data_IF_819431062233
#
_entry.id   IF_819431062233
#
_cell.length_a   1.000
_cell.length_b   1.000
_cell.length_c   1.000
_cell.angle_alpha   90.00
_cell.angle_beta   90.00
_cell.angle_gamma   90.00
#
_symmetry.space_group_name_H-M   'P 1'
#
loop_
_entity.id
_entity.type
_entity.pdbx_description
1 polymer ?
#
# COMPACT_ATOMS: atom_id res chain seq x y z
N UNK A 1 -7.93 -15.98 20.26
CA UNK A 1 -8.30 -15.37 19.28
C UNK A 1 -8.52 -13.80 18.60
N UNK A 2 -8.92 -13.11 19.13
CA UNK A 2 -9.08 -11.71 19.08
C UNK A 2 -7.69 -11.24 18.89
N UNK A 3 -7.13 -11.35 19.71
CA UNK A 3 -5.68 -10.39 19.84
C UNK A 3 -4.54 -11.06 19.02
N UNK A 4 -4.55 -12.26 18.16
CA UNK A 4 -3.74 -12.46 17.55
C UNK A 4 -4.39 -11.99 15.86
N UNK A 5 -5.82 -11.66 16.03
CA UNK A 5 -6.36 -10.99 14.74
C UNK A 5 -5.62 -9.77 14.83
N UNK A 6 -5.84 -8.91 15.68
CA UNK A 6 -5.46 -7.38 15.56
C UNK A 6 -3.77 -7.44 15.68
N UNK A 7 -2.69 -8.51 16.46
CA UNK A 7 -1.51 -8.96 15.69
C UNK A 7 -1.36 -8.49 14.16
N UNK A 8 -1.80 -9.76 13.36
CA UNK A 8 -1.83 -10.08 12.20
C UNK A 8 -1.83 -8.64 11.46
N UNK A 9 -3.27 -8.10 11.48
CA UNK A 9 -3.71 -6.71 11.07
C UNK A 9 -2.62 -5.59 10.82
N UNK A 10 -1.70 -5.49 12.25
CA UNK A 10 -0.93 -4.52 12.15
C UNK A 10 0.31 -5.27 11.74
N UNK A 11 0.56 -6.36 11.64
CA UNK A 11 1.84 -6.65 11.08
C UNK A 11 1.42 -6.39 9.34
N UNK A 12 0.19 -6.93 8.55
CA UNK A 12 0.15 -6.55 7.82
C UNK A 12 0.15 -5.16 7.33
N UNK A 13 -0.05 -4.20 8.23
CA UNK A 13 -0.44 -2.35 8.09
C UNK A 13 1.04 -2.04 7.67
N UNK A 14 1.72 -2.65 8.56
CA UNK A 14 3.42 -2.27 9.02
C UNK A 14 3.91 -2.57 7.21
N UNK A 15 4.07 -4.12 6.44
CA UNK A 15 4.24 -4.70 5.60
C UNK A 15 3.81 -3.62 4.72
N UNK A 16 2.28 -3.52 4.42
CA UNK A 16 1.85 -2.18 2.99
C UNK A 16 1.99 -1.06 3.29
N UNK A 17 2.16 -0.17 4.50
CA UNK A 17 3.74 0.82 4.23
C UNK A 17 4.62 0.36 3.93
N UNK A 18 5.10 -0.43 3.95
CA UNK A 18 6.58 -1.02 3.51
C UNK A 18 7.11 -0.60 1.87
N UNK A 19 6.13 -1.47 1.69
CA UNK A 19 5.42 -2.07 0.16
C UNK A 19 5.03 -0.89 -0.39
N UNK A 20 4.17 -0.14 0.40
CA UNK A 20 4.09 1.35 -0.50
C UNK A 20 5.35 2.45 -0.45
N UNK A 21 5.98 2.24 0.19
CA UNK A 21 6.95 3.36 0.49
C UNK A 21 8.48 2.91 -0.54
N UNK A 22 8.08 1.93 -0.77
CA UNK A 22 9.97 1.21 -1.56
C UNK A 22 9.60 1.31 -2.39
N UNK A 23 10.91 1.50 -3.33
CA UNK A 23 11.19 2.10 -4.64
C UNK A 23 11.97 0.61 -5.80
N UNK A 24 11.64 -0.71 -5.01
CA UNK A 24 11.60 -1.64 -5.94
C UNK A 24 10.54 -2.99 -5.95
N UNK A 25 9.14 -1.70 -6.63
CA UNK A 25 8.56 -2.78 -7.22
C UNK A 25 9.20 -3.42 -8.46
N UNK A 26 9.43 -3.05 -9.33
CA UNK A 26 10.15 -3.38 -10.57
C UNK A 26 11.81 -3.38 -10.39
N UNK A 27 12.13 -3.66 -10.87
CA UNK A 27 13.68 -3.77 -11.64
C UNK A 27 13.86 -4.05 -12.47
N UNK A 28 14.85 -3.40 -13.59
CA UNK A 28 14.97 -3.51 -14.41
C UNK A 28 16.67 -3.41 -14.36
N UNK A 29 17.53 -4.73 -14.86
CA UNK A 29 18.75 -4.99 -14.98
C UNK A 29 19.58 -4.75 -16.26
N UNK A 30 18.50 -4.58 -17.32
CA UNK A 30 19.06 -4.05 -18.62
C UNK A 30 19.43 -2.60 -18.80
N UNK A 31 18.21 -1.63 -18.19
CA UNK A 31 17.80 -0.50 -18.25
C UNK A 31 18.44 0.31 -16.97
N UNK A 32 19.18 -0.66 -15.98
CA UNK A 32 19.86 -0.29 -14.64
C UNK A 32 18.49 0.63 -14.27
N UNK A 33 17.29 -0.12 -13.79
CA UNK A 33 16.34 0.94 -13.06
C UNK A 33 16.07 1.01 -11.94
N UNK A 34 15.29 1.02 -10.89
CA UNK A 34 14.09 0.19 -9.97
C UNK A 34 13.12 1.43 -9.85
N UNK A 35 12.36 0.64 -10.31
CA UNK A 35 10.63 1.40 -9.86
C UNK A 35 9.98 1.18 -8.62
N UNK A 36 9.43 2.59 -7.99
CA UNK A 36 8.68 2.40 -7.35
C UNK A 36 7.46 2.92 -7.39
N UNK A 37 6.74 2.60 -6.03
CA UNK A 37 4.89 2.85 -6.51
C UNK A 37 4.76 4.70 -7.23
N UNK A 38 5.88 5.38 -6.54
CA UNK A 38 5.82 6.86 -6.44
C UNK A 38 6.94 7.60 -7.38
N UNK A 39 8.21 6.63 -7.35
CA UNK A 39 9.34 7.21 -7.97
C UNK A 39 10.18 5.96 -8.86
N UNK A 40 10.78 7.29 -10.02
CA UNK A 40 11.83 5.71 -10.63
C UNK A 40 13.22 6.33 -10.27
N UNK A 41 14.00 5.58 -10.25
CA UNK A 41 15.33 5.79 -9.73
C UNK A 41 16.18 5.46 -10.55
N UNK A 42 17.17 5.76 -11.63
CA UNK A 42 17.93 5.50 -12.43
C UNK A 42 19.61 5.48 -12.30
N UNK A 43 20.00 4.19 -11.86
CA UNK A 43 21.92 3.87 -11.83
C UNK A 43 22.05 4.54 -13.08
N UNK A 44 23.14 5.34 -12.36
CA UNK A 44 23.69 6.06 -13.56
C UNK A 44 25.17 5.25 -13.77
N UNK A 45 24.78 4.50 -15.32
CA UNK A 45 26.11 3.48 -15.36
C UNK A 45 27.04 4.90 -16.55
N UNK A 46 27.90 5.58 -16.18
CA UNK A 46 28.51 6.45 -16.84
C UNK A 46 29.89 6.26 -16.04
N UNK A 47 30.76 5.64 -16.65
CA UNK A 47 32.37 5.64 -16.33
C UNK A 47 32.69 6.91 -16.13
N UNK A 48 32.98 7.12 -15.09
CA UNK A 48 33.34 8.59 -14.30
C UNK A 48 33.77 8.09 -12.93
N UNK A 49 34.68 7.32 -12.83
CA UNK A 49 35.35 7.97 -10.96
C UNK A 49 34.88 8.77 -10.46
N UNK A 50 33.83 8.94 -10.17
CA UNK A 50 33.62 9.87 -9.00
C UNK A 50 33.18 9.00 -7.71
N UNK A 51 33.30 8.32 -6.85
CA UNK A 51 32.92 8.35 -5.31
C UNK A 51 31.52 8.39 -4.87
N UNK A 52 30.64 8.83 -5.64
CA UNK A 52 29.41 9.19 -5.00
C UNK A 52 28.61 8.92 -6.54
N UNK A 53 27.91 7.71 -6.19
CA UNK A 53 26.93 7.29 -7.08
C UNK A 53 25.48 7.76 -6.62
N UNK A 54 25.10 9.01 -7.45
CA UNK A 54 24.29 9.88 -7.38
C UNK A 54 22.93 9.08 -7.92
N UNK A 55 22.17 8.58 -7.56
CA UNK A 55 21.02 7.71 -8.05
C UNK A 55 19.99 8.91 -8.66
N UNK A 56 19.98 9.02 -9.75
CA UNK A 56 18.47 9.95 -9.84
C UNK A 56 17.49 9.32 -10.18
N UNK A 57 16.53 10.35 -9.17
CA UNK A 57 15.58 9.64 -8.63
C UNK A 57 14.23 10.12 -9.46
N UNK A 58 13.17 10.16 -10.09
CA UNK A 58 12.12 11.14 -10.85
C UNK A 58 11.04 10.66 -10.38
N UNK A 59 10.44 11.72 -9.95
CA UNK A 59 8.67 11.44 -9.16
C UNK A 59 8.31 11.23 -10.54
N UNK A 60 7.34 9.59 -10.24
CA UNK A 60 6.05 9.34 -11.67
C UNK A 60 5.25 9.90 -11.48
N UNK A 61 4.72 9.77 -13.00
CA UNK A 61 2.72 10.34 -12.80
C UNK A 61 2.64 9.45 -12.35
N UNK A 62 0.89 10.13 -11.62
CA UNK A 62 -0.05 9.40 -10.87
C UNK A 62 -0.54 7.85 -11.79
N UNK A 63 -0.09 6.95 -11.20
CA UNK A 63 -0.71 5.87 -11.99
C UNK A 63 -1.90 5.16 -10.86
N UNK A 64 -2.78 4.46 -11.95
CA UNK A 64 -4.11 2.97 -11.19
C UNK A 64 -3.58 2.80 -10.55
N UNK A 65 -2.35 2.04 -10.29
CA UNK A 65 -1.75 1.29 -9.06
C UNK A 65 -1.45 1.88 -7.23
N UNK A 66 -1.58 3.29 -7.52
CA UNK A 66 -0.73 4.19 -6.26
C UNK A 66 -2.74 4.25 -6.18
N UNK A 67 -3.36 4.26 -7.09
CA UNK A 67 -4.98 4.32 -5.98
C UNK A 67 -5.34 3.20 -5.26
N UNK A 68 -5.12 2.06 -6.08
CA UNK A 68 -5.19 0.78 -5.74
C UNK A 68 -4.45 0.35 -3.93
N UNK A 69 -3.70 0.95 -4.14
CA UNK A 69 -2.38 0.79 -3.00
C UNK A 69 -2.68 1.65 -1.61
N UNK A 70 -3.13 2.83 -1.93
CA UNK A 70 -3.50 3.85 -0.92
C UNK A 70 -5.52 3.62 -0.43
N UNK A 71 -5.70 3.04 -1.09
CA UNK A 71 -7.66 2.74 -0.80
C UNK A 71 -7.48 1.12 -0.16
N UNK A 72 -6.69 0.48 -0.37
CA UNK A 72 -6.05 -0.94 0.15
C UNK A 72 -5.45 -0.80 1.61
N UNK A 73 -4.78 0.18 1.51
CA UNK A 73 -4.02 0.60 3.04
C UNK A 73 -5.34 1.37 4.06
N UNK A 74 -6.12 2.41 3.72
CA UNK A 74 -7.00 2.73 3.89
C UNK A 74 -8.33 1.98 4.89
N UNK A 75 -8.69 0.93 3.61
CA UNK A 75 -9.49 -0.01 4.32
C UNK A 75 -9.11 -1.19 5.36
N UNK A 76 -7.62 -1.38 5.24
CA UNK A 76 -7.08 -2.08 5.99
C UNK A 76 -6.94 -1.55 7.54
N UNK A 77 -6.58 -0.46 7.76
CA UNK A 77 -6.59 0.99 8.95
C UNK A 77 -8.21 0.95 9.34
N UNK A 78 -9.14 0.99 8.68
CA UNK A 78 -10.43 1.39 9.39
C UNK A 78 -10.88 -0.39 9.92
N UNK A 79 -10.71 -1.49 9.41
CA UNK A 79 -10.91 -3.05 9.94
C UNK A 79 -10.00 -3.37 10.94
N UNK A 80 -8.92 -2.78 10.63
CA UNK A 80 -8.17 -2.60 12.41
C UNK A 80 -8.48 -1.78 13.61
N UNK A 81 -9.04 -0.47 13.52
CA UNK A 81 -9.75 0.33 13.85
C UNK A 81 -11.32 -0.73 14.44
N UNK A 82 -12.00 -0.73 13.52
CA UNK A 82 -13.14 -1.78 14.11
C UNK A 82 -13.01 -3.02 14.90
N UNK A 83 -11.78 -3.49 14.61
CA UNK A 83 -11.48 -4.70 15.32
C UNK A 83 -10.99 -4.45 16.90
N UNK A 84 -10.25 -3.44 16.69
CA UNK A 84 -9.96 -2.58 18.28
C UNK A 84 -11.41 -2.58 18.96
N UNK A 85 -11.92 -1.41 18.33
CA UNK A 85 -13.60 -1.22 18.79
C UNK A 85 -14.19 -2.21 19.11
N UNK A 86 -14.36 -3.54 18.32
CA UNK A 86 -15.30 -4.39 18.65
C UNK A 86 -14.70 -5.15 20.32
N UNK A 87 -13.07 -5.10 19.92
CA UNK A 87 -12.67 -5.96 21.99
C UNK A 87 -13.17 -4.91 23.03
N UNK A 88 -13.49 -3.90 22.83
CA UNK A 88 -14.22 -2.83 23.99
C UNK A 88 -15.69 -2.76 24.23
N UNK A 89 -16.47 -3.07 23.00
CA UNK A 89 -17.96 -3.09 23.15
C UNK A 89 -18.63 -4.16 22.93
N UNK A 90 -18.72 -5.14 24.29
CA UNK A 90 -19.71 -6.22 23.90
C UNK A 90 -21.29 -5.99 22.82
N UNK A 91 -20.83 -5.28 22.06
CA UNK A 91 -22.46 -5.17 21.49
C UNK A 91 -22.09 -4.88 19.84
N UNK A 92 -21.95 -6.08 19.46
CA UNK A 92 -21.24 -5.79 17.97
C UNK A 92 -22.01 -5.76 16.59
N UNK A 93 -22.96 -6.00 16.21
CA UNK A 93 -24.53 -5.94 15.54
C UNK A 93 -23.90 -4.69 14.58
N UNK A 94 -23.88 -3.71 15.08
CA UNK A 94 -23.88 -2.05 14.29
C UNK A 94 -22.36 -2.06 13.57
N UNK A 95 -21.50 -2.92 14.53
CA UNK A 95 -19.91 -2.67 13.71
C UNK A 95 -19.81 -3.82 12.81
N UNK A 96 -20.48 -4.73 12.92
CA UNK A 96 -20.86 -5.82 11.63
C UNK A 96 -21.21 -5.19 10.54
N UNK A 97 -22.10 -4.86 10.18
CA UNK A 97 -23.17 -3.62 9.32
C UNK A 97 -22.16 -3.27 8.94
N UNK A 98 -21.33 -2.27 9.35
CA UNK A 98 -20.83 -1.12 9.13
C UNK A 98 -19.30 -1.79 8.36
N UNK A 99 -18.99 -3.03 8.93
CA UNK A 99 -17.72 -3.54 8.27
C UNK A 99 -18.00 -3.82 6.78
N UNK A 100 -19.17 -4.63 6.74
CA UNK A 100 -20.26 -5.18 5.29
C UNK A 100 -20.34 -4.17 4.60
N UNK A 101 -20.47 -2.83 5.00
CA UNK A 101 -20.76 -1.84 3.98
C UNK A 101 -19.47 -0.83 3.70
N UNK A 102 -18.68 -1.34 4.63
CA UNK A 102 -17.23 -0.38 3.48
C UNK A 102 -16.65 -1.69 2.57
N UNK A 103 -16.38 -2.51 3.19
CA UNK A 103 -16.54 -3.77 2.47
C UNK A 103 -16.89 -3.36 0.78
N UNK A 104 -18.03 -3.53 1.06
CA UNK A 104 -19.29 -3.25 -0.66
C UNK A 104 -18.59 -2.06 -1.16
N UNK A 105 -18.45 -1.09 -0.63
CA UNK A 105 -17.56 0.61 -1.38
C UNK A 105 -16.38 0.28 -1.88
N UNK A 106 -15.40 -0.43 -1.13
CA UNK A 106 -14.57 -0.86 -1.67
C UNK A 106 -14.45 -1.60 -2.87
N UNK A 107 -15.09 -2.62 -2.82
CA UNK A 107 -14.98 -3.73 -4.04
C UNK A 107 -16.00 -2.96 -5.41
N UNK A 108 -17.20 -1.89 -5.44
CA UNK A 108 -17.58 -0.89 -6.12
C UNK A 108 -16.48 0.00 -6.68
N UNK A 109 -15.75 0.41 -5.81
CA UNK A 109 -14.37 1.47 -6.01
C UNK A 109 -13.16 0.79 -6.92
N UNK A 110 -13.13 -0.63 -6.76
CA UNK A 110 -12.25 -1.33 -7.42
C UNK A 110 -13.08 -1.58 -8.58
N UNK A 111 -14.34 -2.18 -9.02
CA UNK A 111 -14.72 -2.30 -10.08
C UNK A 111 -15.10 -1.15 -10.97
N UNK A 112 -14.98 0.08 -10.61
CA UNK A 112 -15.62 1.25 -11.02
C UNK A 112 -13.54 1.63 -11.96
N UNK A 113 -12.66 1.22 -10.98
CA UNK A 113 -10.82 1.93 -11.24
C UNK A 113 -10.89 0.88 -12.68
N UNK A 114 -11.46 -0.42 -12.85
CA UNK A 114 -11.00 -1.15 -13.72
C UNK A 114 -11.99 -0.90 -14.90
N UNK A 115 -13.22 -0.63 -15.21
CA UNK A 115 -14.41 -0.25 -16.31
C UNK A 115 -13.73 1.56 -16.81
N UNK A 116 -12.93 2.13 -16.26
CA UNK A 116 -12.26 3.43 -16.67
C UNK A 116 -11.34 3.78 -16.18
#
# INVERSE_FOLDING_TARGET
MQLFIIIILVASLAFALIGITTNYWYQSLSNEFNEGLWVICHRQSTLTYSSLNIDTCNKQPYFKSQGLAISAFVILSIALILSIIKRYRKNDRILVYLTILILIISIILFISSYLF
#
